data_IF_138646796010
#
_entry.id   IF_138646796010
#
_cell.length_a   1.000
_cell.length_b   1.000
_cell.length_c   1.000
_cell.angle_alpha   90.00
_cell.angle_beta   90.00
_cell.angle_gamma   90.00
#
_symmetry.space_group_name_H-M   'P 1'
#
loop_
_entity.id
_entity.type
_entity.pdbx_description
1 polymer ?
#
# COMPACT_ATOMS: atom_id res chain seq x y z
N UNK A 1 19.83 -27.21 11.45
CA UNK A 1 19.23 -26.98 10.03
C UNK A 1 18.43 -25.48 10.17
N UNK A 2 18.18 -24.54 9.26
CA UNK A 2 17.23 -23.54 9.20
C UNK A 2 15.78 -24.15 8.89
N UNK A 3 14.84 -23.19 9.53
CA UNK A 3 13.46 -23.95 9.48
C UNK A 3 13.03 -23.96 7.99
N UNK A 4 12.31 -24.48 7.50
CA UNK A 4 12.04 -24.48 6.41
C UNK A 4 10.76 -23.82 5.90
N UNK A 5 10.54 -23.11 4.88
CA UNK A 5 8.56 -22.16 4.87
C UNK A 5 7.81 -23.27 4.39
N UNK A 6 7.29 -22.62 3.65
CA UNK A 6 5.92 -23.30 2.71
C UNK A 6 6.17 -23.47 0.86
N UNK A 7 7.34 -22.54 1.03
CA UNK A 7 7.66 -22.11 -0.22
C UNK A 7 9.12 -23.22 -0.34
N UNK A 8 9.53 -23.52 0.54
CA UNK A 8 10.42 -24.28 0.24
C UNK A 8 10.44 -25.89 0.10
N UNK A 9 8.91 -26.41 0.66
CA UNK A 9 8.03 -27.52 0.34
C UNK A 9 7.53 -27.52 -1.39
N UNK A 10 7.26 -25.72 -2.02
CA UNK A 10 6.78 -25.78 -3.04
C UNK A 10 7.97 -26.28 -4.43
N UNK A 11 9.22 -25.49 -3.59
CA UNK A 11 10.26 -25.79 -4.66
C UNK A 11 10.65 -27.25 -4.50
N UNK A 12 10.80 -27.82 -3.58
CA UNK A 12 11.23 -28.93 -3.52
C UNK A 12 10.10 -30.15 -4.03
N UNK A 13 8.65 -29.95 -4.20
CA UNK A 13 7.95 -30.64 -5.09
C UNK A 13 8.34 -30.62 -6.40
N UNK A 14 8.54 -29.13 -6.91
CA UNK A 14 8.56 -29.23 -8.16
C UNK A 14 10.33 -29.53 -8.69
N UNK A 15 11.23 -29.91 -8.11
CA UNK A 15 12.48 -30.68 -8.22
C UNK A 15 12.58 -31.87 -8.50
N UNK A 16 10.98 -32.52 -7.90
CA UNK A 16 11.07 -33.78 -7.97
C UNK A 16 10.00 -34.17 -9.18
N UNK A 17 9.41 -32.90 -9.89
CA UNK A 17 7.86 -33.35 -10.56
C UNK A 17 8.59 -32.77 -11.98
N UNK A 18 9.54 -31.97 -12.41
CA UNK A 18 10.30 -31.52 -13.30
C UNK A 18 12.08 -30.73 -12.76
N UNK A 19 12.24 -31.96 -12.61
CA UNK A 19 14.12 -31.98 -12.82
C UNK A 19 14.57 -31.31 -13.70
N UNK A 20 13.52 -30.81 -14.97
CA UNK A 20 14.76 -30.50 -15.78
C UNK A 20 14.89 -28.65 -15.95
N UNK A 21 13.61 -28.33 -14.95
CA UNK A 21 13.39 -26.74 -14.79
C UNK A 21 13.95 -26.70 -13.36
N UNK A 22 14.75 -25.46 -13.80
CA UNK A 22 15.07 -24.23 -12.37
C UNK A 22 13.91 -23.49 -11.41
N UNK A 23 13.72 -23.92 -10.63
CA UNK A 23 12.47 -23.85 -9.95
C UNK A 23 12.88 -22.24 -8.76
N UNK A 24 14.19 -22.13 -8.84
CA UNK A 24 14.88 -21.32 -7.69
C UNK A 24 14.30 -19.64 -7.83
N UNK A 25 13.68 -18.99 -9.03
CA UNK A 25 13.10 -17.67 -9.07
C UNK A 25 12.28 -17.27 -8.29
N UNK A 26 11.02 -19.19 -8.03
CA UNK A 26 9.70 -18.65 -7.64
C UNK A 26 9.67 -18.58 -5.88
N UNK A 27 11.27 -19.21 -5.69
CA UNK A 27 11.62 -18.83 -4.09
C UNK A 27 11.72 -17.32 -3.76
N UNK A 28 11.72 -16.68 -4.33
CA UNK A 28 11.80 -15.49 -4.52
C UNK A 28 10.35 -14.66 -4.96
N UNK A 29 9.70 -14.63 -5.63
CA UNK A 29 8.36 -14.44 -6.09
C UNK A 29 7.42 -15.05 -5.30
N UNK A 30 7.58 -16.17 -4.87
CA UNK A 30 6.73 -16.94 -4.78
C UNK A 30 6.81 -16.48 -2.79
N UNK A 31 7.58 -15.89 -1.86
CA UNK A 31 7.46 -15.44 -0.82
C UNK A 31 6.93 -13.93 -0.34
N UNK A 32 7.59 -13.15 -1.51
CA UNK A 32 7.26 -11.80 -1.79
C UNK A 32 5.28 -11.79 -1.97
N UNK A 33 4.77 -12.75 -3.02
CA UNK A 33 3.00 -12.76 -2.98
C UNK A 33 2.32 -13.16 -1.44
N UNK A 34 3.71 -14.53 -0.79
CA UNK A 34 3.04 -14.61 0.22
C UNK A 34 2.89 -13.65 1.62
N UNK A 35 3.89 -12.81 1.54
CA UNK A 35 4.06 -11.91 2.07
C UNK A 35 3.56 -10.62 2.51
N UNK A 36 3.05 -10.12 1.04
CA UNK A 36 2.21 -9.26 0.81
C UNK A 36 0.94 -9.38 1.42
N UNK A 37 0.25 -10.75 0.43
CA UNK A 37 -1.15 -11.32 1.20
C UNK A 37 -1.32 -11.28 2.86
N UNK A 38 -0.04 -11.99 3.33
CA UNK A 38 -0.12 -11.76 5.16
C UNK A 38 -0.41 -10.35 5.55
N UNK A 39 0.57 -9.62 5.08
CA UNK A 39 0.67 -7.96 5.46
C UNK A 39 -0.30 -7.76 5.33
N UNK A 40 -1.20 -7.44 3.58
CA UNK A 40 -2.71 -7.24 3.57
C UNK A 40 -3.55 -7.69 4.63
N UNK A 41 -3.48 -8.52 5.46
CA UNK A 41 -4.45 -9.25 6.28
C UNK A 41 -4.15 -8.65 7.65
N UNK A 42 -3.45 -8.06 7.79
CA UNK A 42 -2.82 -7.48 8.75
C UNK A 42 -3.37 -6.14 8.88
N UNK A 43 -3.13 -5.72 7.92
CA UNK A 43 -3.63 -3.75 7.80
C UNK A 43 -5.17 -3.71 7.44
N UNK A 44 -5.79 -5.18 6.92
CA UNK A 44 -6.83 -5.48 6.79
C UNK A 44 -7.65 -4.87 8.04
N UNK A 45 -7.06 -5.86 8.99
CA UNK A 45 -7.71 -5.93 10.53
C UNK A 45 -7.51 -4.56 10.91
N UNK A 46 -6.28 -3.97 11.28
CA UNK A 46 -5.94 -2.69 11.80
C UNK A 46 -7.06 -1.24 11.30
N UNK A 47 -7.13 -1.45 9.67
CA UNK A 47 -7.78 -0.56 9.21
C UNK A 47 -9.46 -0.80 9.72
N UNK A 48 -9.77 -1.97 9.93
CA UNK A 48 -11.08 -2.17 10.17
C UNK A 48 -11.84 -1.61 11.73
N UNK A 49 -10.67 -1.33 12.31
CA UNK A 49 -11.12 -1.30 13.78
C UNK A 49 -11.00 0.49 14.11
N UNK A 50 -9.67 1.03 12.84
CA UNK A 50 -10.43 2.64 13.02
C UNK A 50 -12.03 3.26 11.77
N UNK A 51 -12.10 1.77 11.77
CA UNK A 51 -13.61 2.46 10.94
C UNK A 51 -12.95 2.76 8.88
N UNK A 52 -12.29 2.20 8.22
CA UNK A 52 -11.50 2.31 7.58
C UNK A 52 -11.76 0.85 7.02
N UNK A 53 -11.66 1.01 5.31
CA UNK A 53 -11.47 -0.04 3.93
C UNK A 53 -9.61 0.58 3.99
N UNK A 54 -8.82 -0.30 3.56
CA UNK A 54 -7.42 0.00 3.00
C UNK A 54 -7.40 0.37 2.16
N UNK A 55 -8.58 0.73 1.18
CA UNK A 55 -8.32 1.78 -0.07
C UNK A 55 -8.56 3.01 0.52
N UNK A 56 -9.35 3.24 1.34
CA UNK A 56 -10.13 4.39 2.23
C UNK A 56 -8.63 5.05 2.97
N UNK A 57 -8.35 4.35 3.62
CA UNK A 57 -6.71 4.48 3.64
C UNK A 57 -5.69 5.11 3.14
N UNK A 58 -5.64 4.15 2.27
CA UNK A 58 -4.56 5.00 1.10
C UNK A 58 -4.52 6.30 0.46
N UNK A 59 -5.95 6.49 0.06
CA UNK A 59 -6.45 8.04 -0.26
C UNK A 59 -6.75 8.76 0.83
N UNK A 60 -6.07 8.63 2.36
CA UNK A 60 -6.26 9.12 2.80
C UNK A 60 -4.94 9.95 3.06
N UNK A 61 -4.12 8.93 3.36
CA UNK A 61 -2.50 8.91 3.46
C UNK A 61 -1.72 9.98 1.98
N UNK A 62 -2.78 9.28 1.21
CA UNK A 62 -2.21 10.08 -0.02
C UNK A 62 -2.39 11.28 0.11
N UNK A 63 -3.45 12.06 0.28
CA UNK A 63 -3.75 13.39 0.54
C UNK A 63 -3.15 14.19 1.96
N UNK A 64 -3.15 13.40 2.90
CA UNK A 64 -1.99 13.80 4.08
C UNK A 64 -0.63 14.08 3.25
N UNK A 65 -0.10 13.44 2.73
CA UNK A 65 1.16 13.55 2.21
C UNK A 65 1.44 14.35 1.16
N UNK A 66 1.09 14.47 0.23
CA UNK A 66 1.04 14.72 -1.14
C UNK A 66 0.02 15.77 -1.66
N UNK A 67 -1.08 16.67 -1.01
CA UNK A 67 -2.30 17.21 -1.52
C UNK A 67 -1.64 18.63 -0.99
N UNK A 68 -2.04 19.86 -2.17
CA UNK A 68 -1.87 21.20 -1.82
C UNK A 68 -2.90 21.27 -0.58
N UNK A 69 -2.96 22.80 -0.03
CA UNK A 69 -3.73 22.82 1.34
C UNK A 69 -5.05 22.96 0.44
N UNK A 70 -5.62 23.29 -0.75
CA UNK A 70 -6.96 23.50 -0.94
C UNK A 70 -7.08 22.12 -1.31
N UNK A 71 -6.11 20.99 -1.58
CA UNK A 71 -6.86 19.55 -2.20
C UNK A 71 -6.27 19.37 -3.50
N UNK A 72 -6.59 17.97 -3.56
CA UNK A 72 -6.60 17.39 -5.04
C UNK A 72 -7.53 17.03 -6.01
N UNK A 73 -7.43 16.93 -7.30
CA UNK A 73 -8.59 16.76 -7.96
C UNK A 73 -8.60 14.83 -8.23
N UNK A 74 -9.69 14.33 -8.36
CA UNK A 74 -9.68 12.71 -8.01
C UNK A 74 -8.63 12.26 -9.04
N UNK A 75 -8.17 12.87 -10.41
CA UNK A 75 -7.86 12.13 -10.94
C UNK A 75 -5.97 12.19 -10.69
N UNK A 76 -5.81 13.74 -10.13
CA UNK A 76 -4.26 13.73 -9.86
C UNK A 76 -4.31 12.66 -8.39
N UNK A 77 -5.15 12.62 -7.42
CA UNK A 77 -5.33 11.94 -5.97
C UNK A 77 -5.30 9.94 -6.86
N UNK A 78 -5.98 9.91 -7.59
CA UNK A 78 -5.51 8.82 -8.49
C UNK A 78 -3.85 8.15 -8.92
N UNK A 79 -3.52 8.83 -9.57
CA UNK A 79 -2.46 9.44 -10.06
C UNK A 79 -1.22 9.14 -9.03
N UNK A 80 -1.51 9.79 -7.70
CA UNK A 80 -0.83 9.31 -6.50
C UNK A 80 -0.61 8.83 -5.93
N UNK A 81 -1.83 7.71 -5.67
CA UNK A 81 -2.05 6.52 -4.65
C UNK A 81 -1.00 5.36 -5.49
N UNK A 82 -0.47 4.57 -4.04
CA UNK A 82 0.39 3.62 -4.14
C UNK A 82 -0.21 1.93 -4.84
N UNK A 83 -1.98 2.29 -4.48
CA UNK A 83 -2.27 1.31 -4.92
C UNK A 83 -3.81 1.67 -6.51
N UNK A 84 -3.42 1.51 -7.34
CA UNK A 84 -4.56 2.29 -8.72
C UNK A 84 -5.84 1.11 -8.55
N UNK A 85 -6.60 1.38 -8.16
CA UNK A 85 -7.65 0.85 -8.71
C UNK A 85 -9.07 1.49 -8.81
N UNK A 86 -9.78 0.78 -9.96
CA UNK A 86 -10.91 1.48 -10.39
C UNK A 86 -11.87 1.40 -9.53
N UNK A 87 -12.39 2.60 -8.61
CA UNK A 87 -13.51 2.86 -8.15
C UNK A 87 -12.76 3.87 -7.05
N UNK A 88 -11.76 4.82 -7.61
CA UNK A 88 -11.64 5.84 -6.44
C UNK A 88 -12.89 6.50 -6.26
N UNK A 89 -13.55 6.91 -6.80
CA UNK A 89 -14.78 7.93 -6.95
C UNK A 89 -15.73 7.28 -5.80
N UNK A 90 -16.51 5.89 -6.01
CA UNK A 90 -16.85 5.41 -4.68
C UNK A 90 -15.91 5.31 -3.23
N UNK A 91 -14.78 5.24 -3.35
CA UNK A 91 -14.25 5.60 -2.16
C UNK A 91 -13.82 6.89 -1.77
N UNK A 92 -14.19 7.99 -2.29
CA UNK A 92 -13.98 9.53 -1.76
C UNK A 92 -15.47 9.77 -1.81
N UNK A 93 -16.83 9.22 -1.99
CA UNK A 93 -17.79 9.15 -2.21
C UNK A 93 -17.88 8.66 -0.78
N UNK A 94 -17.49 7.47 -0.13
CA UNK A 94 -18.12 6.74 1.09
C UNK A 94 -17.14 7.65 2.22
N UNK A 95 -15.71 8.09 2.28
CA UNK A 95 -15.06 8.95 3.08
C UNK A 95 -16.00 10.38 3.23
N UNK A 96 -16.30 11.29 1.79
CA UNK A 96 -17.18 11.88 2.36
C UNK A 96 -18.59 11.86 2.97
N UNK A 97 -19.27 10.52 3.39
CA UNK A 97 -20.75 9.67 3.62
C UNK A 97 -19.97 9.68 5.03
N UNK A 98 -18.61 9.58 5.64
CA UNK A 98 -17.93 9.55 6.84
C UNK A 98 -17.37 11.09 7.29
N UNK A 99 -17.35 12.21 6.67
CA UNK A 99 -17.36 13.43 7.28
C UNK A 99 -15.80 13.21 6.95
N UNK A 100 -14.82 12.59 6.21
CA UNK A 100 -13.87 12.39 6.38
C UNK A 100 -12.72 13.20 5.11
N UNK A 101 -13.28 13.48 4.23
CA UNK A 101 -13.16 14.47 3.14
C UNK A 101 -14.20 14.94 2.86
N UNK A 102 -13.64 16.70 2.03
CA UNK A 102 -14.77 17.28 1.32
C UNK A 102 -14.27 16.93 0.02
N UNK A 103 -15.66 17.85 -0.66
CA UNK A 103 -15.61 17.98 -2.33
C UNK A 103 -15.77 19.56 -2.61
N UNK A 104 -14.94 20.06 -2.81
CA UNK A 104 -15.15 21.76 -2.83
C UNK A 104 -15.10 22.16 -4.33
N UNK A 105 -15.32 23.24 -4.75
CA UNK A 105 -15.39 23.34 -6.61
C UNK A 105 -13.91 23.65 -6.09
N UNK A 106 -13.16 23.91 -7.34
CA UNK A 106 -11.92 24.59 -7.71
C UNK A 106 -12.10 26.52 -7.88
N UNK A 107 -11.70 26.74 -6.95
CA UNK A 107 -12.04 28.59 -7.07
C UNK A 107 -11.36 28.87 -8.26
N UNK A 108 -9.81 28.26 -8.82
CA UNK A 108 -8.90 28.43 -10.32
C UNK A 108 -10.15 27.77 -11.58
N UNK A 109 -10.74 26.87 -11.12
CA UNK A 109 -11.62 26.21 -12.42
C UNK A 109 -12.50 25.56 -11.83
N UNK A 110 -13.83 26.15 -12.09
CA UNK A 110 -15.41 25.86 -11.60
C UNK A 110 -15.52 24.50 -12.16
N UNK A 111 -14.96 23.95 -13.54
CA UNK A 111 -15.42 22.60 -14.17
C UNK A 111 -14.70 21.26 -12.68
N UNK A 112 -13.68 21.75 -12.07
CA UNK A 112 -13.15 20.56 -11.40
C UNK A 112 -13.14 20.62 -9.77
N UNK A 113 -13.19 19.90 -8.99
CA UNK A 113 -13.75 19.45 -8.05
C UNK A 113 -12.83 19.04 -7.18
N UNK A 114 -11.92 19.51 -6.08
CA UNK A 114 -11.00 19.26 -5.32
C UNK A 114 -11.51 18.77 -4.41
N UNK A 115 -10.84 17.34 -3.82
CA UNK A 115 -10.75 16.51 -2.68
C UNK A 115 -9.81 16.75 -1.41
N UNK A 116 -10.29 16.88 -0.41
CA UNK A 116 -9.52 17.35 0.50
C UNK A 116 -9.65 16.97 2.28
N UNK A 117 -8.81 16.37 3.31
CA UNK A 117 -9.15 15.94 4.56
C UNK A 117 -10.16 16.95 5.09
N UNK A 118 -10.58 16.57 5.92
CA UNK A 118 -11.49 17.27 6.92
C UNK A 118 -10.76 17.38 7.51
N UNK A 119 -11.49 18.15 8.63
CA UNK A 119 -10.92 18.44 10.10
C UNK A 119 -10.39 17.01 11.07
N UNK A 120 -11.76 16.31 10.93
CA UNK A 120 -12.05 14.88 11.51
C UNK A 120 -11.04 13.82 10.65
N UNK A 121 -11.13 14.00 9.41
CA UNK A 121 -9.99 13.00 8.39
C UNK A 121 -8.52 13.27 8.74
N UNK A 122 -8.19 14.71 8.81
CA UNK A 122 -6.85 14.63 8.94
C UNK A 122 -6.23 13.98 10.46
N UNK A 123 -6.99 14.52 11.93
CA UNK A 123 -6.81 13.77 12.99
C UNK A 123 -7.18 12.53 12.76
N UNK A 124 -8.05 11.91 12.34
CA UNK A 124 -7.71 10.19 12.06
C UNK A 124 -6.38 9.41 11.36
N UNK A 125 -6.71 10.08 9.53
CA UNK A 125 -4.92 9.88 9.05
C UNK A 125 -4.40 9.90 10.00
N UNK A 126 -3.79 10.89 10.89
CA UNK A 126 -2.53 11.39 11.37
C UNK A 126 -2.12 10.33 12.94
N UNK A 127 -3.28 9.68 13.07
CA UNK A 127 -3.47 8.55 14.13
C UNK A 127 -3.19 7.32 13.20
N UNK A 128 -3.96 7.24 12.38
CA UNK A 128 -3.62 5.70 11.60
C UNK A 128 -2.30 5.66 10.86
N UNK A 129 -1.87 6.02 10.74
CA UNK A 129 -0.37 6.25 9.86
C UNK A 129 0.50 5.77 10.91
N UNK A 130 0.31 6.12 12.14
CA UNK A 130 1.40 6.01 13.51
C UNK A 130 1.39 4.21 13.76
N UNK A 131 0.13 4.06 13.57
CA UNK A 131 -0.47 2.63 14.26
C UNK A 131 -0.27 1.89 12.58
N UNK A 132 -0.25 2.07 11.91
CA UNK A 132 0.21 1.25 10.54
C UNK A 132 1.74 0.77 10.56
N UNK A 133 2.70 1.97 10.63
CA UNK A 133 3.65 2.18 10.95
C UNK A 133 4.20 1.05 12.08
N UNK A 134 3.34 1.22 13.23
CA UNK A 134 3.93 0.59 14.43
C UNK A 134 3.47 -1.05 13.87
N UNK A 135 2.44 -1.56 13.16
CA UNK A 135 2.23 -2.61 12.91
C UNK A 135 3.22 -3.13 11.44
N UNK A 136 4.00 -2.46 10.50
CA UNK A 136 4.89 -2.50 9.79
C UNK A 136 6.24 -2.52 10.02
N UNK A 137 6.62 -2.77 11.98
CA UNK A 137 7.79 -2.74 11.94
C UNK A 137 7.48 -3.95 13.50
N UNK A 138 6.08 -4.48 13.55
CA UNK A 138 5.71 -5.62 14.37
C UNK A 138 5.98 -6.83 13.02
N UNK A 139 5.35 -6.27 11.94
CA UNK A 139 5.59 -7.45 10.65
C UNK A 139 7.37 -7.85 10.32
N UNK A 140 7.68 -6.98 10.35
CA UNK A 140 9.28 -6.83 9.93
C UNK A 140 10.59 -7.02 11.56
N UNK A 141 9.78 -7.33 12.42
CA UNK A 141 10.90 -7.71 13.56
C UNK A 141 11.23 -9.05 13.16
N UNK A 142 11.26 -9.51 12.70
CA UNK A 142 12.37 -11.03 12.25
C UNK A 142 13.63 -10.66 11.65
N UNK A 143 13.70 -8.88 10.98
CA UNK A 143 15.07 -8.81 10.85
C UNK A 143 15.23 -7.67 11.52
N UNK A 144 16.47 -7.91 11.69
CA UNK A 144 17.67 -6.46 11.97
C UNK A 144 17.97 -5.48 10.82
N UNK A 145 17.57 -3.88 11.60
CA UNK A 145 17.94 -2.83 11.16
C UNK A 145 19.19 -2.90 9.24
N UNK A 146 19.73 -3.32 9.37
CA UNK A 146 20.62 -3.94 8.39
C UNK A 146 20.13 -4.50 7.53
N UNK A 147 19.52 -5.91 7.72
CA UNK A 147 18.68 -6.18 7.08
C UNK A 147 17.69 -6.01 6.28
N UNK A 148 16.84 -5.45 7.13
CA UNK A 148 15.47 -4.40 6.66
C UNK A 148 15.98 -3.35 5.25
N UNK A 149 17.17 -3.08 5.68
CA UNK A 149 17.44 -1.80 4.27
C UNK A 149 18.04 -2.83 3.58
N UNK A 150 18.84 -3.79 3.39
CA UNK A 150 19.37 -4.55 2.48
C UNK A 150 18.07 -5.41 1.52
N UNK A 151 17.04 -5.62 2.38
CA UNK A 151 15.67 -6.12 1.68
C UNK A 151 14.75 -4.47 0.67
N UNK A 152 14.83 -3.90 1.59
CA UNK A 152 14.49 -2.42 0.64
C UNK A 152 15.24 -1.97 -0.14
N UNK A 153 16.55 -2.44 -0.52
CA UNK A 153 17.19 -1.70 -1.74
C UNK A 153 17.29 -2.84 -2.77
N UNK A 154 17.09 -4.23 -2.16
CA UNK A 154 16.79 -5.28 -3.41
C UNK A 154 15.57 -5.41 -4.20
N UNK A 155 14.75 -4.91 -3.04
CA UNK A 155 13.26 -4.61 -3.57
C UNK A 155 13.18 -3.52 -4.53
N UNK A 156 13.94 -2.08 -4.41
CA UNK A 156 14.30 -1.44 -4.76
C UNK A 156 14.56 -1.24 -6.66
N UNK A 157 15.68 -1.96 -6.53
CA UNK A 157 16.58 -2.77 -7.71
C UNK A 157 15.57 -3.30 -8.86
N UNK A 158 14.47 -4.16 -8.41
CA UNK A 158 13.68 -5.24 -8.69
C UNK A 158 12.56 -4.19 -9.73
N UNK A 159 12.12 -2.80 -8.53
CA UNK A 159 10.88 -1.90 -9.22
C UNK A 159 11.71 -1.50 -10.04
N UNK A 160 12.93 -0.45 -9.85
CA UNK A 160 13.65 -0.01 -11.29
C UNK A 160 13.47 -0.59 -12.65
N UNK A 161 14.40 -2.21 -12.16
CA UNK A 161 13.85 -3.22 -13.67
C UNK A 161 13.03 -2.80 -14.33
N UNK A 162 11.62 -3.05 -13.73
CA UNK A 162 10.11 -3.05 -14.29
C UNK A 162 9.61 -2.06 -14.68
N UNK A 163 10.47 -1.12 -14.55
CA UNK A 163 10.09 0.54 -14.71
C UNK A 163 9.07 1.32 -14.07
N UNK A 164 8.97 0.68 -12.92
CA UNK A 164 8.52 1.38 -11.64
C UNK A 164 8.99 2.35 -10.74
N UNK A 165 9.49 3.45 -11.59
CA UNK A 165 10.29 4.54 -10.70
C UNK A 165 9.55 6.12 -10.49
N UNK A 166 7.85 5.95 -11.05
CA UNK A 166 7.86 7.11 -10.36
C UNK A 166 6.49 7.05 -10.52
N UNK A 167 5.71 7.44 -9.29
CA UNK A 167 3.88 7.48 -8.92
C UNK A 167 3.68 8.47 -10.53
N UNK A 168 2.98 7.86 -11.37
CA UNK A 168 2.50 8.14 -12.44
C UNK A 168 1.84 9.89 -12.54
N UNK A 169 2.17 10.94 -13.41
CA UNK A 169 1.83 12.21 -13.48
C UNK A 169 -0.10 12.18 -13.78
#
# INVERSE_FOLDING_TARGET
>A
MAAKDVVDQIIEQWRRTRPDIDASPMGVLGRLSRLTRLAEREQQALFSELGLEPGEFDLMATLRRASPPDGMTAGALAAAAMKTSGAITNRIDRLVAKDLVTRDLDPANRRSVLIALSPAGRRLIDQAVVVHVDNERRILAALDGHQQTALADLLRELLISLDDTAVEK
#
